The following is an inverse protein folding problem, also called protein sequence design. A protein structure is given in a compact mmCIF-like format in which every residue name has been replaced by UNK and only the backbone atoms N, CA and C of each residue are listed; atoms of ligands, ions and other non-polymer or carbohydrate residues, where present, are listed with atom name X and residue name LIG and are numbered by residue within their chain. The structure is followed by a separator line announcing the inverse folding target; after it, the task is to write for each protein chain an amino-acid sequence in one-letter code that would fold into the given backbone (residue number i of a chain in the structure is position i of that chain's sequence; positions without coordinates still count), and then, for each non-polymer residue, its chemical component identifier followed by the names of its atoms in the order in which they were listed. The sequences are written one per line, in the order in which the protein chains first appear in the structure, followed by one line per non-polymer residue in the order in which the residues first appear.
data_IF_009938153906
#
_entry.id   IF_009938153906
#
_cell.length_a   1.000
_cell.length_b   1.000
_cell.length_c   1.000
_cell.angle_alpha   90.00
_cell.angle_beta   90.00
_cell.angle_gamma   90.00
#
_symmetry.space_group_name_H-M   'P 1'
#
loop_
_entity.id
_entity.type
_entity.pdbx_description
1 polymer ?
#
# COMPACT_ATOMS: atom_id res chain seq x y z
N UNK A 1 33.56 35.19 15.45
CA UNK A 1 32.52 35.16 15.36
C UNK A 1 32.48 36.02 13.93
N UNK A 2 33.60 36.88 13.66
CA UNK A 2 34.12 37.85 12.14
C UNK A 2 33.95 36.76 10.92
N UNK A 3 34.53 35.18 10.99
CA UNK A 3 34.85 34.64 9.78
C UNK A 3 33.44 33.61 9.28
N UNK A 4 32.71 33.36 10.08
CA UNK A 4 31.38 33.10 9.75
C UNK A 4 30.03 33.60 8.72
N UNK A 5 30.64 34.99 9.30
CA UNK A 5 29.87 36.06 8.67
C UNK A 5 30.06 36.40 7.57
N UNK A 6 31.59 36.38 6.67
CA UNK A 6 31.81 36.31 5.51
C UNK A 6 32.05 35.16 4.64
N UNK A 7 31.61 34.19 5.29
CA UNK A 7 31.01 32.75 4.40
C UNK A 7 29.99 32.67 4.12
N UNK A 8 29.26 33.41 5.21
CA UNK A 8 27.22 33.54 4.92
C UNK A 8 27.39 34.90 3.76
N UNK A 9 28.08 35.70 3.72
CA UNK A 9 27.79 36.42 2.89
C UNK A 9 27.94 36.25 1.31
N UNK A 10 29.36 35.76 0.95
CA UNK A 10 29.69 34.75 -0.21
C UNK A 10 29.35 33.80 -0.68
N UNK A 11 28.38 33.01 0.23
CA UNK A 11 27.48 32.08 -0.24
C UNK A 11 26.29 32.84 -0.48
N UNK A 12 26.14 33.66 0.32
CA UNK A 12 24.29 34.15 -0.05
C UNK A 12 24.76 35.22 -1.19
N UNK A 13 25.78 36.06 -1.71
CA UNK A 13 25.81 36.88 -2.97
C UNK A 13 26.47 35.38 -4.29
N UNK A 14 26.88 34.31 -4.04
CA UNK A 14 27.03 33.48 -5.15
C UNK A 14 25.41 33.01 -5.61
N UNK A 15 24.06 32.45 -4.45
CA UNK A 15 23.11 32.23 -4.68
C UNK A 15 22.31 33.07 -5.63
N UNK A 16 23.19 34.92 -5.42
CA UNK A 16 22.29 35.76 -5.78
C UNK A 16 22.57 35.84 -7.11
N UNK A 17 24.00 35.89 -7.66
CA UNK A 17 24.27 35.74 -8.91
C UNK A 17 23.95 34.56 -9.98
N UNK A 18 23.58 33.44 -9.25
CA UNK A 18 23.32 32.07 -9.57
C UNK A 18 21.74 32.43 -10.16
N UNK A 19 21.32 33.21 -9.15
CA UNK A 19 19.85 33.51 -9.46
C UNK A 19 19.06 34.65 -10.46
N UNK A 20 20.34 35.58 -10.44
CA UNK A 20 20.59 36.38 -11.95
C UNK A 20 20.76 35.78 -12.98
N UNK A 21 21.48 34.84 -12.91
CA UNK A 21 21.98 34.00 -14.17
C UNK A 21 21.15 33.06 -14.75
N UNK A 22 20.20 32.94 -13.69
CA UNK A 22 18.88 31.82 -13.88
C UNK A 22 17.79 32.60 -14.59
N UNK A 23 17.47 33.95 -14.22
CA UNK A 23 16.74 34.81 -14.39
C UNK A 23 16.59 35.36 -16.01
N UNK A 24 18.25 35.66 -16.43
CA UNK A 24 18.66 36.29 -17.50
C UNK A 24 18.23 35.19 -18.75
N UNK A 25 17.04 35.36 -18.98
CA UNK A 25 16.59 34.55 -20.42
C UNK A 25 16.96 35.44 -21.31
N UNK A 26 17.92 34.83 -22.67
CA UNK A 26 18.16 35.35 -23.85
C UNK A 26 16.99 36.48 -24.54
N UNK A 27 17.18 37.71 -24.11
CA UNK A 27 16.12 38.79 -24.44
C UNK A 27 15.90 38.46 -26.17
N UNK A 28 14.89 37.87 -26.64
CA UNK A 28 15.07 37.63 -28.04
C UNK A 28 14.17 38.95 -28.60
N UNK A 29 14.73 40.06 -29.05
CA UNK A 29 13.76 41.24 -29.71
C UNK A 29 12.61 40.90 -31.21
N UNK A 30 13.24 40.32 -31.47
CA UNK A 30 12.13 39.43 -32.52
C UNK A 30 12.31 38.05 -32.49
N UNK A 31 11.06 37.26 -33.35
CA UNK A 31 11.13 36.17 -33.63
C UNK A 31 12.25 35.36 -34.33
N UNK A 32 12.60 36.10 -35.00
CA UNK A 32 13.39 35.51 -36.57
C UNK A 32 14.80 35.71 -35.33
N UNK A 33 15.24 36.52 -34.79
CA UNK A 33 16.80 36.54 -33.72
C UNK A 33 16.26 34.66 -32.79
N UNK A 34 15.03 35.06 -32.13
CA UNK A 34 14.84 33.45 -31.60
C UNK A 34 14.79 32.32 -32.43
N UNK A 35 14.14 32.32 -33.84
CA UNK A 35 14.72 31.18 -34.38
C UNK A 35 16.02 30.89 -34.82
N UNK A 36 16.77 31.90 -35.09
CA UNK A 36 18.23 31.85 -35.56
C UNK A 36 18.64 31.44 -34.52
N UNK A 37 18.98 31.80 -33.26
CA UNK A 37 19.59 31.49 -32.10
C UNK A 37 18.91 29.86 -31.83
N UNK A 38 17.67 29.28 -31.71
CA UNK A 38 16.96 28.08 -32.01
C UNK A 38 17.83 26.99 -33.52
N UNK A 39 17.95 27.42 -34.18
CA UNK A 39 18.56 26.99 -35.47
C UNK A 39 20.16 26.83 -35.11
N UNK A 40 20.81 28.02 -34.28
CA UNK A 40 22.25 27.51 -34.20
C UNK A 40 22.07 26.87 -33.06
N UNK A 41 21.55 26.58 -32.26
CA UNK A 41 21.87 25.74 -30.95
C UNK A 41 21.59 24.24 -31.87
N UNK A 42 20.53 24.39 -32.18
CA UNK A 42 20.23 22.74 -32.89
C UNK A 42 21.31 22.41 -34.09
N UNK A 43 21.47 23.42 -34.69
CA UNK A 43 22.73 23.13 -35.69
C UNK A 43 23.92 22.51 -35.23
N UNK A 44 23.85 23.29 -34.22
CA UNK A 44 25.54 23.19 -33.52
C UNK A 44 25.42 21.96 -32.78
N UNK A 45 24.47 21.70 -32.47
CA UNK A 45 24.15 20.17 -31.66
C UNK A 45 24.56 19.02 -32.67
N UNK A 46 23.32 18.73 -33.75
CA UNK A 46 23.48 18.55 -34.66
C UNK A 46 25.11 17.88 -35.54
N UNK A 47 25.29 19.38 -35.28
CA UNK A 47 26.80 18.45 -35.99
C UNK A 47 27.96 18.33 -34.70
N UNK A 48 27.64 18.35 -33.63
CA UNK A 48 28.72 17.47 -32.74
C UNK A 48 28.68 16.24 -32.43
N UNK A 49 26.94 15.71 -32.99
CA UNK A 49 26.50 14.65 -33.03
C UNK A 49 26.76 13.49 -34.35
N UNK A 50 27.31 14.74 -35.38
CA UNK A 50 27.19 13.99 -36.84
C UNK A 50 28.29 12.57 -37.35
N UNK A 51 28.83 12.71 -36.66
CA UNK A 51 29.84 11.18 -36.58
C UNK A 51 30.04 10.26 -35.21
N UNK A 52 28.50 10.21 -34.64
CA UNK A 52 28.06 9.18 -33.53
C UNK A 52 27.30 8.31 -34.43
N UNK A 53 27.96 7.42 -34.72
CA UNK A 53 27.06 6.49 -35.30
C UNK A 53 26.22 5.46 -34.13
N UNK A 54 24.60 5.56 -34.17
CA UNK A 54 24.37 5.21 -32.72
C UNK A 54 24.16 3.75 -33.79
N UNK A 55 24.84 2.44 -32.81
CA UNK A 55 24.64 1.28 -33.05
C UNK A 55 23.14 0.49 -33.01
N UNK A 56 22.77 -0.35 -33.36
CA UNK A 56 21.28 -1.15 -33.87
C UNK A 56 21.07 -1.34 -32.74
N UNK A 57 19.78 -0.68 -32.06
CA UNK A 57 18.80 -0.42 -31.02
C UNK A 57 19.08 -2.53 -30.43
N UNK A 58 19.17 -2.51 -29.07
CA UNK A 58 18.89 -3.99 -28.51
C UNK A 58 17.75 -4.50 -28.46
N UNK A 59 17.37 -4.95 -29.01
CA UNK A 59 15.59 -5.69 -28.56
C UNK A 59 15.80 -6.43 -27.29
N UNK A 60 15.15 -5.97 -26.19
CA UNK A 60 15.64 -6.90 -24.91
C UNK A 60 13.74 -7.35 -24.63
N UNK A 61 12.50 -6.94 -25.27
CA UNK A 61 11.31 -7.48 -25.35
C UNK A 61 11.50 -9.07 -25.04
N UNK A 62 12.08 -9.80 -25.87
CA UNK A 62 11.81 -11.05 -25.85
C UNK A 62 12.61 -11.80 -24.53
N UNK A 63 13.58 -11.78 -23.78
CA UNK A 63 14.47 -11.88 -22.84
C UNK A 63 13.13 -11.22 -21.47
N UNK A 64 12.94 -10.35 -21.11
CA UNK A 64 12.11 -9.81 -20.50
C UNK A 64 10.81 -10.35 -20.32
N UNK A 65 9.75 -11.01 -21.71
CA UNK A 65 8.79 -11.65 -21.24
C UNK A 65 9.19 -12.54 -21.12
N UNK A 66 10.22 -14.21 -21.19
CA UNK A 66 10.70 -14.90 -20.74
C UNK A 66 10.64 -14.76 -19.13
N UNK A 67 11.45 -13.55 -18.64
CA UNK A 67 11.18 -13.05 -16.98
C UNK A 67 10.14 -12.92 -17.13
N UNK A 68 8.62 -12.25 -17.60
CA UNK A 68 7.60 -12.50 -17.42
C UNK A 68 6.66 -13.29 -16.72
N UNK A 69 7.16 -15.04 -17.77
CA UNK A 69 6.10 -15.66 -17.57
C UNK A 69 6.61 -16.29 -16.63
N UNK A 70 7.85 -16.60 -15.61
CA UNK A 70 7.98 -16.91 -14.95
C UNK A 70 8.25 -16.26 -13.77
N UNK A 71 7.80 -14.96 -13.70
CA UNK A 71 7.40 -14.36 -12.73
C UNK A 71 6.16 -14.48 -11.74
N UNK A 72 6.78 -15.48 -10.03
CA UNK A 72 5.51 -15.30 -9.35
C UNK A 72 5.08 -14.75 -8.91
N UNK A 73 5.56 -13.43 -8.36
CA UNK A 73 5.25 -12.23 -7.73
C UNK A 73 4.53 -11.23 -8.08
N UNK A 74 4.27 -10.24 -7.27
CA UNK A 74 3.40 -8.71 -7.93
C UNK A 74 4.84 -8.10 -8.23
N UNK A 75 5.83 -8.02 -7.20
CA UNK A 75 7.37 -7.66 -6.57
C UNK A 75 7.84 -8.06 -8.23
N UNK A 76 8.41 -9.28 -8.26
CA UNK A 76 9.11 -9.94 -9.49
C UNK A 76 8.37 -9.03 -10.66
N UNK A 77 6.95 -8.69 -10.86
CA UNK A 77 6.12 -8.28 -11.82
C UNK A 77 7.05 -6.56 -12.20
N UNK A 78 6.76 -6.13 -11.33
CA UNK A 78 6.76 -4.58 -11.28
C UNK A 78 8.47 -4.67 -11.41
N UNK A 79 9.16 -4.96 -11.08
CA UNK A 79 10.92 -4.94 -11.25
C UNK A 79 11.26 -5.07 -12.77
N UNK A 80 10.26 -6.06 -13.28
CA UNK A 80 10.53 -6.43 -14.88
C UNK A 80 9.93 -5.05 -15.46
N UNK A 81 8.65 -4.53 -14.89
CA UNK A 81 8.14 -3.39 -15.93
C UNK A 81 9.01 -2.33 -15.66
N UNK A 82 9.77 -2.05 -14.21
CA UNK A 82 10.41 -0.29 -14.26
C UNK A 82 11.68 -0.94 -14.92
N UNK A 83 12.13 -2.34 -15.29
CA UNK A 83 13.84 -2.44 -16.24
C UNK A 83 13.13 -1.78 -17.64
N UNK A 84 11.75 -3.03 -18.17
CA UNK A 84 11.32 -2.59 -19.22
C UNK A 84 11.02 -1.20 -19.91
N UNK A 85 10.64 -0.24 -18.54
CA UNK A 85 10.63 0.95 -18.74
C UNK A 85 12.14 2.04 -19.19
N UNK A 86 13.02 1.60 -18.45
CA UNK A 86 14.52 2.21 -18.42
C UNK A 86 14.80 1.89 -19.90
N UNK A 87 14.82 0.51 -20.53
CA UNK A 87 14.88 0.27 -21.78
C UNK A 87 14.13 0.93 -22.68
N UNK A 88 13.06 1.51 -22.45
CA UNK A 88 12.25 2.11 -23.54
C UNK A 88 12.64 3.33 -23.49
N UNK A 89 13.40 4.79 -22.52
CA UNK A 89 13.90 5.65 -22.04
C UNK A 89 14.85 5.82 -23.00
N UNK A 90 15.98 5.07 -23.07
CA UNK A 90 17.11 4.97 -23.87
C UNK A 90 16.68 4.61 -25.31
N UNK A 91 15.62 3.92 -25.78
CA UNK A 91 14.82 3.37 -27.04
C UNK A 91 14.61 5.01 -27.49
N UNK A 92 13.95 5.83 -26.33
CA UNK A 92 12.94 7.15 -27.36
C UNK A 92 14.55 8.09 -27.43
N UNK A 93 15.28 8.16 -26.60
CA UNK A 93 16.65 8.96 -26.88
C UNK A 93 17.22 8.46 -28.30
N UNK A 94 17.18 7.17 -29.09
CA UNK A 94 17.44 6.77 -29.94
C UNK A 94 17.04 6.79 -30.96
N UNK A 95 15.70 7.23 -31.25
CA UNK A 95 14.55 7.62 -31.96
C UNK A 95 14.65 8.62 -32.22
N UNK A 96 14.55 9.61 -31.18
CA UNK A 96 14.70 11.50 -31.40
C UNK A 96 15.72 11.32 -32.08
N UNK A 97 17.15 10.97 -32.16
CA UNK A 97 18.54 11.51 -32.77
C UNK A 97 18.32 10.60 -33.93
N UNK A 98 18.06 9.54 -34.47
CA UNK A 98 17.66 9.10 -35.88
C UNK A 98 16.59 8.98 -36.34
N UNK A 99 16.46 9.65 -37.30
CA UNK A 99 15.33 9.26 -38.15
C UNK A 99 15.53 8.46 -39.15
N UNK A 100 16.28 7.67 -39.80
CA UNK A 100 16.92 6.28 -40.48
C UNK A 100 16.64 5.31 -39.74
N UNK A 101 16.61 4.11 -40.41
CA UNK A 101 16.53 2.45 -39.62
C UNK A 101 16.93 2.50 -38.47
N UNK A 102 17.62 3.21 -37.86
CA UNK A 102 17.82 2.35 -36.61
C UNK A 102 16.89 2.96 -35.43
N UNK A 103 15.74 4.35 -35.90
CA UNK A 103 14.97 5.10 -35.64
C UNK A 103 13.71 4.10 -35.94
N UNK A 104 13.45 3.91 -37.05
CA UNK A 104 12.41 2.76 -37.13
C UNK A 104 12.27 1.90 -36.38
N UNK A 105 13.39 1.00 -35.98
CA UNK A 105 13.57 0.12 -35.49
C UNK A 105 13.82 0.24 -34.38
N UNK A 106 13.62 0.94 -33.36
CA UNK A 106 13.85 1.75 -32.12
C UNK A 106 12.28 1.88 -31.89
N UNK A 107 11.78 2.25 -33.01
CA UNK A 107 10.20 2.96 -32.68
C UNK A 107 9.70 1.48 -32.83
N UNK A 108 9.38 0.62 -33.10
CA UNK A 108 8.95 -1.17 -32.80
C UNK A 108 9.68 -1.34 -31.79
N UNK A 109 11.02 -1.27 -31.13
CA UNK A 109 11.31 -1.81 -29.67
C UNK A 109 10.58 -1.33 -29.14
N UNK A 110 10.33 0.01 -29.03
CA UNK A 110 9.21 0.27 -27.81
C UNK A 110 7.81 0.30 -27.69
N UNK A 111 7.48 -0.10 -29.21
CA UNK A 111 5.78 -0.95 -29.32
C UNK A 111 6.12 -1.60 -28.36
N UNK A 112 6.84 -2.96 -28.46
CA UNK A 112 6.68 -3.90 -27.89
C UNK A 112 7.20 -4.10 -26.39
N UNK A 113 7.88 -3.23 -25.62
CA UNK A 113 8.35 -2.84 -24.63
C UNK A 113 6.70 -2.42 -23.94
N UNK A 114 6.00 -1.59 -24.37
CA UNK A 114 4.58 -0.66 -24.30
C UNK A 114 3.57 -1.85 -24.00
N UNK A 115 3.50 -2.89 -25.08
CA UNK A 115 2.52 -4.46 -24.54
C UNK A 115 3.25 -5.00 -23.88
N UNK A 116 4.48 -5.25 -23.60
CA UNK A 116 4.95 -5.71 -22.46
C UNK A 116 4.79 -5.35 -21.07
N UNK A 117 4.86 -3.72 -20.74
CA UNK A 117 4.36 -3.56 -19.44
C UNK A 117 2.61 -3.54 -19.64
N UNK A 118 1.48 -3.15 -20.68
CA UNK A 118 0.53 -3.63 -20.64
C UNK A 118 0.16 -4.84 -20.12
N UNK A 119 0.85 -6.31 -20.58
CA UNK A 119 1.11 -6.66 -19.61
C UNK A 119 1.35 -7.94 -18.44
N UNK A 120 2.42 -6.66 -17.98
CA UNK A 120 2.45 -6.98 -16.42
C UNK A 120 1.77 -6.16 -15.80
N UNK A 121 0.72 -5.16 -15.88
CA UNK A 121 -0.05 -4.33 -15.63
C UNK A 121 -1.46 -5.20 -15.01
N UNK A 122 -1.53 -6.38 -16.50
CA UNK A 122 -2.16 -7.42 -16.24
C UNK A 122 -2.22 -8.68 -15.20
N UNK A 123 -0.73 -8.71 -15.23
CA UNK A 123 -0.46 -9.94 -14.59
C UNK A 123 -0.45 -9.69 -12.57
N UNK A 124 -0.26 -8.00 -12.69
CA UNK A 124 -0.01 -8.16 -10.86
C UNK A 124 -1.66 -8.13 -10.54
N UNK A 125 -2.62 -7.71 -11.44
CA UNK A 125 -4.06 -7.53 -11.43
C UNK A 125 -4.28 -9.18 -10.59
N UNK A 126 -4.17 -9.88 -11.77
CA UNK A 126 -4.29 -11.41 -12.17
C UNK A 126 -4.05 -12.26 -10.76
N UNK A 127 -2.67 -11.78 -10.03
CA UNK A 127 -2.08 -12.53 -9.27
C UNK A 127 -2.79 -11.47 -7.49
N UNK A 128 -2.64 -10.95 -7.94
CA UNK A 128 -3.36 -10.04 -6.84
C UNK A 128 -4.85 -10.67 -6.28
N UNK A 129 -5.91 -11.09 -7.19
CA UNK A 129 -6.87 -11.80 -7.58
C UNK A 129 -6.61 -13.25 -6.94
N UNK A 130 -5.59 -14.08 -7.68
CA UNK A 130 -5.24 -15.26 -7.21
C UNK A 130 -5.05 -15.08 -5.71
N UNK A 131 -4.01 -13.96 -4.80
CA UNK A 131 -3.85 -14.08 -3.62
C UNK A 131 -5.06 -13.66 -2.65
N UNK A 132 -6.07 -12.90 -3.08
CA UNK A 132 -7.15 -12.61 -2.34
C UNK A 132 -8.18 -14.15 -2.53
N UNK A 133 -8.03 -14.84 -3.49
CA UNK A 133 -8.67 -15.67 -3.37
C UNK A 133 -8.60 -17.15 -2.77
N UNK A 134 -7.23 -17.44 -2.60
CA UNK A 134 -6.35 -18.07 -2.13
C UNK A 134 -6.46 -18.03 -0.28
N UNK A 135 -6.36 -16.66 0.22
CA UNK A 135 -7.04 -16.28 1.48
C UNK A 135 -8.43 -16.07 1.84
N UNK A 136 -9.57 -16.32 0.63
CA UNK A 136 -10.63 -16.50 0.77
C UNK A 136 -10.95 -17.83 1.14
N UNK A 137 -10.25 -19.02 0.43
CA UNK A 137 -10.15 -20.37 0.34
C UNK A 137 -9.67 -20.42 1.50
N UNK A 138 -9.25 -20.45 2.19
CA UNK A 138 -8.12 -20.89 3.51
C UNK A 138 -9.27 -20.08 4.95
N UNK A 139 -9.32 -19.10 4.74
CA UNK A 139 -10.76 -18.93 5.35
C UNK A 139 -12.10 -19.61 5.55
N UNK A 140 -12.65 -20.11 4.04
CA UNK A 140 -13.75 -20.88 4.50
C UNK A 140 -13.04 -22.31 4.98
N UNK A 141 -12.04 -22.36 4.57
CA UNK A 141 -11.53 -24.13 4.99
C UNK A 141 -11.65 -24.29 6.66
N UNK A 142 -10.97 -23.17 7.00
CA UNK A 142 -11.08 -22.75 8.75
C UNK A 142 -12.17 -22.69 9.19
N UNK A 143 -13.42 -22.03 8.96
CA UNK A 143 -14.49 -21.70 8.61
C UNK A 143 -15.64 -23.38 8.91
N UNK A 144 -15.20 -23.68 8.03
CA UNK A 144 -15.40 -25.25 8.07
C UNK A 144 -15.29 -26.70 8.58
N UNK A 145 -14.30 -26.17 9.60
CA UNK A 145 -13.28 -26.83 10.51
C UNK A 145 -14.19 -26.82 11.65
N UNK A 146 -14.26 -25.03 11.90
CA UNK A 146 -14.75 -24.46 13.09
C UNK A 146 -16.39 -25.16 13.12
N UNK A 147 -17.10 -24.64 12.58
CA UNK A 147 -18.63 -25.32 12.04
C UNK A 147 -18.43 -27.05 12.87
N UNK A 148 -17.81 -27.53 11.73
CA UNK A 148 -17.72 -28.92 12.66
C UNK A 148 -17.18 -29.31 13.95
N UNK A 149 -16.30 -29.11 14.13
CA UNK A 149 -15.90 -29.09 15.56
C UNK A 149 -17.37 -27.91 16.47
N UNK A 150 -17.76 -27.41 16.12
CA UNK A 150 -18.99 -26.83 16.86
C UNK A 150 -20.30 -27.97 16.98
N UNK A 151 -20.58 -28.46 15.71
CA UNK A 151 -21.87 -29.21 16.11
C UNK A 151 -20.88 -30.53 16.59
N UNK A 152 -19.90 -31.28 16.17
CA UNK A 152 -19.24 -32.07 17.50
C UNK A 152 -19.26 -32.06 19.19
N UNK A 153 -18.72 -30.81 19.55
CA UNK A 153 -19.02 -30.37 20.17
C UNK A 153 -20.54 -30.10 21.11
N UNK A 154 -21.75 -29.78 19.84
CA UNK A 154 -22.89 -30.02 20.54
C UNK A 154 -23.58 -31.50 20.81
N UNK A 155 -23.26 -32.02 20.06
CA UNK A 155 -23.41 -33.56 19.82
C UNK A 155 -23.03 -33.85 21.38
N UNK A 156 -22.05 -34.10 21.84
CA UNK A 156 -21.45 -34.65 22.51
C UNK A 156 -21.99 -34.01 24.28
N UNK A 157 -22.26 -32.54 23.88
CA UNK A 157 -23.08 -32.01 25.18
C UNK A 157 -24.08 -32.64 24.90
N UNK A 158 -25.20 -32.91 23.89
CA UNK A 158 -26.67 -33.38 23.88
C UNK A 158 -26.34 -35.06 24.41
N UNK A 159 -25.29 -35.78 24.35
CA UNK A 159 -25.39 -37.17 24.78
C UNK A 159 -24.51 -37.26 26.28
N UNK A 160 -24.11 -36.33 26.81
CA UNK A 160 -23.31 -35.95 28.38
C UNK A 160 -24.74 -35.33 28.89
N UNK A 161 -25.78 -34.60 28.59
CA UNK A 161 -27.14 -34.26 29.22
C UNK A 161 -28.10 -35.32 28.85
N UNK A 162 -27.99 -36.24 28.17
CA UNK A 162 -29.32 -37.00 28.47
C UNK A 162 -28.74 -38.44 29.40
N UNK A 163 -27.52 -38.37 29.17
CA UNK A 163 -26.58 -39.11 30.58
C UNK A 163 -27.13 -38.28 31.67
N UNK A 164 -27.01 -37.78 32.17
CA UNK A 164 -26.74 -36.71 33.22
C UNK A 164 -28.30 -36.79 33.78
N UNK A 165 -29.20 -37.14 33.23
CA UNK A 165 -30.70 -36.79 33.15
C UNK A 165 -31.05 -37.92 33.71
N UNK A 166 -30.51 -38.74 32.94
CA UNK A 166 -31.26 -40.80 33.18
C UNK A 166 -30.14 -40.49 34.47
N UNK A 167 -29.15 -40.70 34.85
CA UNK A 167 -28.29 -40.92 36.36
C UNK A 167 -29.20 -40.14 37.65
N UNK A 168 -29.67 -39.14 37.04
CA UNK A 168 -29.89 -37.91 38.12
C UNK A 168 -31.61 -38.40 38.41
N UNK A 169 -32.28 -39.14 37.26
CA UNK A 169 -33.68 -40.30 37.67
C UNK A 169 -33.75 -40.97 38.30
N UNK A 170 -32.02 -41.78 38.31
CA UNK A 170 -32.35 -42.79 39.00
C UNK A 170 -31.34 -42.79 41.00
N UNK A 171 -30.76 -40.97 41.13
CA UNK A 171 -30.37 -40.99 41.96
C UNK A 171 -31.92 -40.77 42.72
N UNK A 172 -32.41 -39.63 42.24
CA UNK A 172 -33.94 -39.37 42.59
C UNK A 172 -34.53 -40.52 43.04
N UNK A 173 -34.89 -41.35 42.42
CA UNK A 173 -35.93 -42.80 42.52
C UNK A 173 -35.22 -43.41 43.95
N UNK A 174 -34.07 -43.32 44.48
CA UNK A 174 -33.05 -43.81 45.47
C UNK A 174 -33.26 -42.48 46.45
N UNK A 175 -33.50 -41.69 46.86
CA UNK A 175 -34.21 -40.45 47.93
C UNK A 175 -32.92 -39.79 48.08
N UNK A 176 -31.73 -39.84 46.61
CA UNK A 176 -30.40 -39.79 47.29
C UNK A 176 -30.94 -38.05 46.08
N UNK A 177 -29.87 -36.97 47.12
CA UNK A 177 -30.19 -35.38 46.20
C UNK A 177 -29.42 -35.61 44.60
N UNK A 178 -30.07 -34.50 43.79
CA UNK A 178 -29.63 -35.07 42.15
C UNK A 178 -28.09 -34.03 42.50
N UNK A 179 -27.26 -34.56 41.78
CA UNK A 179 -26.23 -34.23 41.64
C UNK A 179 -25.54 -33.16 40.18
N UNK A 180 -26.41 -32.49 39.99
CA UNK A 180 -26.45 -30.92 39.07
C UNK A 180 -24.59 -30.96 38.62
N UNK A 181 -23.88 -31.48 38.45
CA UNK A 181 -22.57 -31.58 37.98
C UNK A 181 -22.48 -31.06 36.24
N UNK A 182 -21.75 -29.77 35.99
CA UNK A 182 -21.19 -29.59 34.66
C UNK A 182 -22.07 -29.14 33.59
N UNK A 183 -23.31 -28.20 34.08
CA UNK A 183 -24.03 -27.18 32.97
C UNK A 183 -23.94 -25.85 34.28
N UNK A 184 -24.49 -25.90 35.15
CA UNK A 184 -23.99 -24.31 35.98
C UNK A 184 -23.00 -24.19 36.20
N UNK A 185 -21.80 -24.89 36.77
CA UNK A 185 -20.58 -24.42 37.07
C UNK A 185 -19.58 -24.43 36.17
N UNK A 186 -19.39 -25.30 35.06
CA UNK A 186 -18.88 -24.79 33.69
C UNK A 186 -19.43 -23.72 32.60
N UNK A 187 -20.80 -23.34 32.69
CA UNK A 187 -21.16 -21.96 31.82
C UNK A 187 -21.42 -20.74 33.11
N UNK A 188 -21.12 -21.05 34.32
CA UNK A 188 -21.11 -20.09 34.87
C UNK A 188 -19.52 -19.68 35.11
N UNK A 189 -18.91 -20.77 34.85
CA UNK A 189 -16.86 -20.10 35.24
C UNK A 189 -16.76 -19.86 33.56
N UNK A 190 -17.19 -20.38 32.92
CA UNK A 190 -16.75 -19.34 31.01
C UNK A 190 -17.81 -18.41 31.30
N UNK A 191 -18.64 -17.72 31.74
CA UNK A 191 -19.57 -16.28 32.01
C UNK A 191 -18.61 -15.49 32.34
N UNK A 192 -18.34 -15.93 33.99
CA UNK A 192 -17.01 -15.36 35.11
C UNK A 192 -15.56 -15.09 34.35
N UNK A 193 -15.66 -15.94 33.71
CA UNK A 193 -14.46 -15.76 32.52
C UNK A 193 -13.99 -15.01 32.04
N UNK A 194 -15.19 -14.74 30.89
CA UNK A 194 -15.71 -13.69 30.01
C UNK A 194 -16.25 -12.24 30.45
N UNK A 195 -16.64 -12.00 31.64
CA UNK A 195 -16.55 -10.92 32.21
C UNK A 195 -15.85 -10.82 32.41
N UNK A 196 -14.56 -11.31 33.21
CA UNK A 196 -13.24 -10.59 33.53
C UNK A 196 -12.20 -10.67 32.74
N UNK A 197 -12.09 -10.99 31.68
CA UNK A 197 -11.76 -10.17 30.21
C UNK A 197 -11.85 -9.30 29.73
N UNK A 198 -13.81 -9.10 29.78
CA UNK A 198 -14.26 -7.66 29.66
C UNK A 198 -13.63 -6.74 30.34
N UNK A 199 -13.67 -7.13 31.80
CA UNK A 199 -12.87 -6.33 33.05
C UNK A 199 -11.63 -5.88 33.15
N UNK A 200 -10.87 -6.94 32.37
CA UNK A 200 -9.65 -6.71 31.70
C UNK A 200 -9.36 -5.93 30.47
N UNK A 201 -9.96 -5.79 29.88
CA UNK A 201 -10.22 -5.02 28.67
C UNK A 201 -10.08 -3.34 28.95
N UNK A 202 -11.25 -3.53 29.47
CA UNK A 202 -11.77 -2.07 30.29
C UNK A 202 -10.88 -1.57 31.04
N UNK A 203 -10.14 -2.32 31.60
CA UNK A 203 -9.04 -1.76 32.95
C UNK A 203 -7.85 -1.35 32.39
N UNK A 204 -7.43 -1.78 30.99
CA UNK A 204 -6.46 -1.77 29.85
C UNK A 204 -6.74 -0.76 29.20
N UNK A 205 -7.89 -0.67 28.85
CA UNK A 205 -8.55 1.22 27.62
C UNK A 205 -8.16 2.16 28.70
N UNK A 206 -9.09 2.09 29.97
CA UNK A 206 -8.70 3.41 31.11
C UNK A 206 -7.35 3.44 31.53
N UNK A 207 -6.63 2.54 31.63
CA UNK A 207 -4.93 2.67 31.59
C UNK A 207 -4.36 3.64 30.74
N UNK A 208 -4.83 3.31 29.81
CA UNK A 208 -4.66 3.88 28.24
C UNK A 208 -4.84 5.49 28.28
N UNK A 209 -6.02 5.68 28.83
CA UNK A 209 -6.80 6.71 28.77
C UNK A 209 -5.79 7.40 29.60
N UNK A 210 -5.92 7.05 30.86
CA UNK A 210 -4.68 7.99 32.00
C UNK A 210 -3.67 7.82 31.70
N UNK A 211 -2.88 7.33 31.25
CA UNK A 211 -1.59 7.74 30.51
C UNK A 211 -1.46 8.70 29.32
N UNK A 212 -2.33 8.66 28.39
CA UNK A 212 -2.56 9.97 27.32
C UNK A 212 -2.93 11.05 28.27
N UNK A 213 -3.73 11.06 29.49
CA UNK A 213 -3.85 12.70 29.94
C UNK A 213 -2.69 12.52 31.17
N UNK A 214 -2.06 11.85 31.41
CA UNK A 214 -0.51 12.06 32.35
C UNK A 214 0.63 12.95 31.29
N UNK A 215 -0.14 12.22 30.03
CA UNK A 215 1.30 12.91 28.88
C UNK A 215 0.64 14.30 28.55
N UNK A 216 -0.46 14.62 28.73
CA UNK A 216 -1.48 15.77 28.48
C UNK A 216 -1.07 17.03 29.94
N UNK A 217 -1.31 16.34 31.20
CA UNK A 217 -0.80 17.33 32.06
C UNK A 217 0.87 17.93 31.97
N UNK A 218 1.39 17.12 31.78
CA UNK A 218 2.73 17.19 32.07
C UNK A 218 3.48 18.35 30.73
N UNK A 219 2.25 19.02 29.79
CA UNK A 219 2.60 19.68 28.82
C UNK A 219 2.38 21.12 28.60
N UNK A 220 2.12 21.69 30.18
CA UNK A 220 1.07 22.37 29.98
C UNK A 220 2.44 23.87 31.07
N UNK A 221 3.29 23.94 30.09
CA UNK A 221 3.93 25.43 29.93
C UNK A 221 4.75 25.57 28.95
N UNK A 222 3.96 26.26 27.87
CA UNK A 222 4.76 27.40 26.50
C UNK A 222 4.07 27.38 25.35
N UNK A 223 3.58 28.62 25.17
CA UNK A 223 2.72 29.04 24.29
C UNK A 223 3.71 29.00 22.21
N UNK A 224 2.61 29.11 21.63
CA UNK A 224 2.88 29.70 20.51
C UNK A 224 2.70 28.18 19.19
N UNK A 225 1.93 28.39 17.98
CA UNK A 225 1.48 28.94 17.29
C UNK A 225 1.31 28.54 16.09
N UNK A 226 -0.31 28.76 15.52
CA UNK A 226 -0.63 28.87 14.03
C UNK A 226 0.13 27.80 13.21
N UNK A 227 -0.89 26.67 12.16
CA UNK A 227 -2.13 27.33 11.56
C UNK A 227 -2.72 26.10 11.23
N UNK A 228 -4.08 26.17 11.13
CA UNK A 228 -4.75 25.31 10.09
C UNK A 228 -4.86 25.03 8.65
N UNK A 229 -5.46 24.19 7.97
CA UNK A 229 -6.98 23.71 7.76
C UNK A 229 -7.52 22.56 7.71
N UNK A 230 -8.95 23.10 8.01
CA UNK A 230 -9.98 22.60 7.55
C UNK A 230 -10.44 21.26 7.45
N UNK A 231 -11.08 20.03 8.36
CA UNK A 231 -12.05 19.27 8.22
C UNK A 231 -13.50 20.26 7.62
N UNK A 232 -13.83 19.68 6.30
CA UNK A 232 -15.54 19.81 5.98
C UNK A 232 -15.85 18.77 5.73
N UNK A 233 -17.09 18.28 6.28
CA UNK A 233 -18.39 18.62 7.20
C UNK A 233 -18.89 17.31 7.73
N UNK A 234 -19.71 17.24 9.27
CA UNK A 234 -21.16 17.11 9.52
C UNK A 234 -21.27 15.62 9.31
N UNK A 235 -21.42 15.05 10.48
CA UNK A 235 -22.85 14.03 10.48
C UNK A 235 -24.13 14.05 11.24
N UNK A 236 -25.09 13.73 10.06
CA UNK A 236 -26.26 14.12 10.56
C UNK A 236 -27.31 12.59 10.61
N UNK A 237 -27.04 11.52 11.97
CA UNK A 237 -28.23 12.07 12.18
C UNK A 237 -30.03 11.20 12.10
N UNK A 238 -30.25 10.12 12.57
CA UNK A 238 -31.78 9.61 12.28
C UNK A 238 -32.03 8.21 11.48
N UNK A 239 -32.26 6.98 12.68
CA UNK A 239 -33.35 6.97 12.96
C UNK A 239 -34.19 6.00 12.15
N UNK A 240 -34.64 4.76 12.14
CA UNK A 240 -35.78 4.34 11.27
C UNK A 240 -35.31 2.90 11.57
N UNK A 241 -35.84 1.90 12.60
CA UNK A 241 -36.67 0.59 12.94
C UNK A 241 -37.62 0.36 11.84
N UNK A 242 -37.46 -0.51 11.11
CA UNK A 242 -38.39 -1.26 10.27
C UNK A 242 -37.94 -2.37 10.92
N UNK A 243 -39.07 -3.15 11.45
CA UNK A 243 -39.64 -4.41 11.50
C UNK A 243 -41.26 -4.33 10.78
N UNK A 244 -41.32 -5.41 9.71
CA UNK A 244 -42.16 -5.65 9.52
C UNK A 244 -42.66 -6.51 9.15
N UNK A 245 -43.19 -7.27 9.35
CA UNK A 245 -44.45 -8.58 9.85
C UNK A 245 -44.45 -9.57 8.52
#
# INVERSE_FOLDING_TARGET
MAEADEAAQAMAADVEKLQEEAGRQPIFQTEKERADSMAFTSSSYKARFAGVSVSKPRDNAAALTSRLVMAGTAFQVQAIAAEAGSNMTGLRATAAMDSGENGRLAKACIARLEKLIGRCRRKVRDLNDEDLTRTRQKKAQEQNLQKRAERIKQELRKKQTLRAARENAWLHDLGKPVVARGRDDDDQQQAQAAEAALQAEAVAIAAAEVAIEAAASVGGDSAAGAVAPEAGGEPASGGGMDMSV
#
